data_IF_225209652808
#
_entry.id   IF_225209652808
#
_cell.length_a   1.000
_cell.length_b   1.000
_cell.length_c   1.000
_cell.angle_alpha   90.00
_cell.angle_beta   90.00
_cell.angle_gamma   90.00
#
_symmetry.space_group_name_H-M   'P 1'
#
loop_
_entity.id
_entity.type
_entity.pdbx_description
1 polymer ?
#
# COMPACT_ATOMS: atom_id res chain seq x y z
N UNK A 1 -47.29 0.90 -84.20
CA UNK A 1 -45.37 0.74 -85.26
C UNK A 1 -44.55 0.25 -83.99
N UNK A 2 -44.10 -0.89 -84.48
CA UNK A 2 -42.88 -1.61 -83.69
C UNK A 2 -42.40 -0.85 -82.80
N UNK A 3 -41.50 -1.64 -81.50
CA UNK A 3 -41.43 -2.58 -81.16
C UNK A 3 -39.56 -3.44 -80.76
N UNK A 4 -39.69 -3.50 -79.56
CA UNK A 4 -38.37 -4.12 -78.62
C UNK A 4 -37.60 -3.54 -79.11
N UNK A 5 -36.24 -3.49 -78.88
CA UNK A 5 -35.58 -4.29 -77.04
C UNK A 5 -34.16 -3.23 -76.80
N UNK A 6 -33.88 -2.69 -75.61
CA UNK A 6 -34.67 -4.04 -74.01
C UNK A 6 -33.31 -3.86 -72.99
N UNK A 7 -33.27 -4.04 -71.77
CA UNK A 7 -32.48 -4.16 -70.61
C UNK A 7 -31.76 -3.31 -69.93
N UNK A 8 -32.17 -3.06 -68.39
CA UNK A 8 -31.64 -2.63 -67.71
C UNK A 8 -30.58 -1.82 -67.07
N UNK A 9 -30.42 -0.85 -66.40
CA UNK A 9 -31.16 -0.95 -65.10
C UNK A 9 -30.88 0.12 -63.71
N UNK A 10 -31.69 -0.14 -62.88
CA UNK A 10 -31.38 1.31 -62.03
C UNK A 10 -31.93 2.59 -61.67
N UNK A 11 -32.62 3.11 -61.05
CA UNK A 11 -32.24 3.67 -60.05
C UNK A 11 -33.16 3.80 -58.67
N UNK A 12 -32.60 3.57 -57.00
CA UNK A 12 -33.82 3.42 -55.97
C UNK A 12 -34.11 5.37 -55.65
N UNK A 13 -34.78 5.37 -54.82
CA UNK A 13 -35.32 6.53 -53.86
C UNK A 13 -35.01 6.73 -52.35
N UNK A 14 -34.86 7.67 -51.76
CA UNK A 14 -34.86 8.18 -50.68
C UNK A 14 -36.03 8.43 -49.77
N UNK A 15 -35.95 9.17 -48.77
CA UNK A 15 -37.34 9.23 -48.36
C UNK A 15 -38.95 9.26 -48.09
N UNK A 16 -39.21 8.12 -47.09
CA UNK A 16 -40.25 8.64 -45.94
C UNK A 16 -40.42 8.33 -44.54
N UNK A 17 -40.09 9.59 -43.60
CA UNK A 17 -40.47 9.85 -42.02
C UNK A 17 -41.44 8.20 -41.83
N UNK A 18 -41.05 7.44 -40.96
CA UNK A 18 -41.93 6.66 -39.82
C UNK A 18 -41.11 7.30 -38.41
N UNK A 19 -42.01 7.86 -37.73
CA UNK A 19 -41.48 8.45 -35.79
C UNK A 19 -42.05 6.79 -35.54
N UNK A 20 -40.84 5.97 -35.12
CA UNK A 20 -41.05 4.96 -34.08
C UNK A 20 -40.62 5.50 -33.13
N UNK A 21 -41.26 5.76 -32.06
CA UNK A 21 -40.98 5.93 -30.82
C UNK A 21 -41.26 4.99 -30.07
N UNK A 22 -40.37 3.74 -29.74
CA UNK A 22 -40.41 3.11 -28.71
C UNK A 22 -39.31 2.39 -28.77
N UNK A 23 -38.17 3.11 -27.75
CA UNK A 23 -36.69 2.66 -27.51
C UNK A 23 -37.22 1.96 -26.27
N UNK A 24 -37.46 0.66 -26.26
CA UNK A 24 -37.26 -0.02 -25.33
C UNK A 24 -35.69 -0.47 -25.25
N UNK A 25 -35.60 0.19 -24.13
CA UNK A 25 -33.73 -0.26 -24.33
C UNK A 25 -33.55 -1.45 -23.05
N UNK A 26 -34.22 -2.46 -24.10
CA UNK A 26 -33.93 -3.91 -23.06
C UNK A 26 -32.26 -3.67 -22.26
N UNK A 27 -31.96 -4.44 -21.33
CA UNK A 27 -30.90 -4.26 -20.36
C UNK A 27 -29.98 -5.02 -21.12
N UNK A 28 -28.90 -4.18 -21.31
CA UNK A 28 -27.97 -5.12 -22.29
C UNK A 28 -26.82 -5.80 -21.30
N UNK A 29 -27.10 -7.13 -21.23
CA UNK A 29 -26.32 -7.81 -20.78
C UNK A 29 -24.55 -7.51 -21.27
N UNK A 30 -23.58 -6.70 -20.25
CA UNK A 30 -22.34 -6.57 -20.26
C UNK A 30 -21.36 -7.14 -19.71
N UNK A 31 -20.59 -7.57 -20.73
CA UNK A 31 -19.62 -8.32 -19.55
C UNK A 31 -18.52 -7.53 -19.03
N UNK A 32 -18.15 -7.64 -17.79
CA UNK A 32 -17.49 -6.57 -16.46
C UNK A 32 -16.37 -7.93 -16.38
N UNK A 33 -14.79 -7.77 -16.03
CA UNK A 33 -13.96 -8.21 -16.32
C UNK A 33 -13.49 -7.78 -14.61
N UNK A 34 -13.36 -8.60 -13.54
CA UNK A 34 -12.70 -8.89 -12.39
C UNK A 34 -11.42 -9.41 -12.39
N UNK A 35 -10.09 -8.60 -12.25
CA UNK A 35 -8.78 -9.72 -12.25
C UNK A 35 -8.93 -9.71 -10.71
N UNK A 36 -8.07 -11.06 -10.88
CA UNK A 36 -7.31 -11.33 -9.12
C UNK A 36 -6.04 -10.76 -9.02
N UNK A 37 -5.41 -10.58 -8.35
CA UNK A 37 -4.54 -10.82 -7.60
C UNK A 37 -2.48 -11.56 -8.59
N UNK A 38 -3.38 -12.55 -8.94
CA UNK A 38 -2.67 -13.24 -9.75
C UNK A 38 -2.62 -13.13 -11.09
N UNK A 39 -3.01 -11.92 -11.78
CA UNK A 39 -4.01 -11.79 -13.11
C UNK A 39 -5.01 -12.27 -13.87
N UNK A 40 -5.59 -13.39 -13.41
CA UNK A 40 -6.31 -14.50 -13.81
C UNK A 40 -8.08 -13.42 -13.64
N UNK A 41 -8.65 -13.32 -14.56
CA UNK A 41 -9.82 -12.78 -14.68
C UNK A 41 -11.42 -13.67 -14.54
N UNK A 42 -12.12 -13.10 -13.69
CA UNK A 42 -13.69 -13.22 -13.65
C UNK A 42 -14.25 -12.71 -14.24
N UNK A 43 -14.94 -12.97 -15.29
CA UNK A 43 -15.78 -12.67 -16.10
C UNK A 43 -17.28 -12.99 -15.83
N UNK A 44 -17.62 -11.57 -15.57
CA UNK A 44 -19.20 -11.24 -15.37
C UNK A 44 -20.37 -10.56 -15.96
N UNK A 45 -21.15 -11.81 -16.54
CA UNK A 45 -22.62 -10.89 -17.47
C UNK A 45 -23.50 -10.38 -16.62
N UNK A 46 -23.46 -8.86 -16.13
CA UNK A 46 -24.50 -8.15 -15.39
C UNK A 46 -25.30 -7.61 -16.68
N UNK A 47 -26.56 -7.13 -15.99
CA UNK A 47 -27.66 -6.34 -16.26
C UNK A 47 -27.17 -4.71 -15.63
N UNK A 48 -27.60 -3.93 -16.69
CA UNK A 48 -27.77 -2.32 -16.23
C UNK A 48 -26.37 -1.95 -15.42
N UNK A 49 -25.10 -2.03 -16.17
CA UNK A 49 -23.86 -1.75 -15.16
C UNK A 49 -23.69 -0.58 -14.90
N UNK A 50 -24.52 0.99 -15.38
CA UNK A 50 -23.98 2.31 -15.17
C UNK A 50 -24.97 2.30 -13.65
N UNK A 51 -25.92 1.78 -12.76
CA UNK A 51 -26.44 1.37 -11.42
C UNK A 51 -25.43 0.59 -10.74
N UNK A 52 -24.91 -0.30 -11.16
CA UNK A 52 -24.34 -1.54 -10.31
C UNK A 52 -23.41 -1.23 -9.61
N UNK A 53 -23.69 -1.40 -8.01
CA UNK A 53 -23.05 -0.77 -7.00
C UNK A 53 -21.88 -1.79 -7.09
N UNK A 54 -20.58 -1.57 -6.14
CA UNK A 54 -19.51 -2.44 -5.79
C UNK A 54 -19.75 -4.02 -4.97
N UNK A 55 -20.64 -3.49 -4.38
CA UNK A 55 -21.51 -4.79 -3.69
C UNK A 55 -21.72 -5.92 -4.10
N UNK A 56 -23.25 -5.56 -5.49
CA UNK A 56 -23.52 -6.23 -6.16
C UNK A 56 -22.57 -6.81 -6.60
N UNK A 57 -21.41 -6.26 -7.85
CA UNK A 57 -20.07 -6.88 -8.23
C UNK A 57 -19.52 -7.99 -7.74
N UNK A 58 -18.87 -7.76 -6.30
CA UNK A 58 -18.23 -8.47 -4.84
C UNK A 58 -19.12 -9.72 -4.49
N UNK A 59 -20.73 -9.53 -4.32
CA UNK A 59 -21.26 -10.84 -4.23
C UNK A 59 -21.11 -12.15 -5.74
N UNK A 60 -21.41 -11.36 -6.72
CA UNK A 60 -21.20 -11.93 -8.22
C UNK A 60 -20.10 -12.36 -8.01
N UNK A 61 -18.75 -11.83 -7.84
CA UNK A 61 -17.39 -12.72 -7.88
C UNK A 61 -17.34 -13.17 -6.50
N UNK A 62 -17.80 -13.36 -5.62
CA UNK A 62 -17.62 -14.69 -4.49
C UNK A 62 -18.74 -15.40 -5.19
N UNK A 63 -19.71 -15.91 -5.98
CA UNK A 63 -20.77 -16.67 -6.14
C UNK A 63 -19.77 -17.32 -7.49
N UNK A 64 -19.02 -16.75 -8.21
CA UNK A 64 -18.65 -17.18 -9.46
C UNK A 64 -17.24 -17.74 -8.91
N UNK A 65 -16.64 -17.59 -7.84
CA UNK A 65 -15.43 -18.08 -7.37
C UNK A 65 -15.70 -19.34 -6.15
N UNK A 66 -17.09 -19.33 -6.07
CA UNK A 66 -17.72 -20.26 -5.01
C UNK A 66 -16.97 -20.19 -3.23
N UNK A 67 -16.44 -18.88 -2.98
CA UNK A 67 -16.10 -18.44 -1.72
C UNK A 67 -17.08 -18.51 -0.49
N UNK A 68 -16.44 -18.70 0.85
CA UNK A 68 -17.52 -19.16 1.52
C UNK A 68 -17.58 -17.23 2.11
N UNK A 69 -18.92 -17.31 3.05
CA UNK A 69 -19.61 -15.85 3.13
C UNK A 69 -18.78 -15.17 3.50
N UNK A 70 -17.59 -16.15 4.65
CA UNK A 70 -16.27 -14.76 5.09
C UNK A 70 -15.68 -14.11 4.15
N UNK A 71 -15.73 -14.19 2.89
CA UNK A 71 -15.38 -13.64 2.17
C UNK A 71 -15.12 -12.03 1.69
N UNK A 72 -16.79 -11.81 1.53
CA UNK A 72 -17.14 -10.49 1.77
C UNK A 72 -16.79 -9.77 2.75
N UNK A 73 -15.83 -10.28 3.96
CA UNK A 73 -15.28 -9.54 4.78
C UNK A 73 -13.52 -9.37 4.76
N UNK A 74 -12.98 -10.11 4.42
CA UNK A 74 -11.75 -10.59 3.92
C UNK A 74 -11.12 -9.78 2.73
N UNK A 75 -12.15 -10.03 1.48
CA UNK A 75 -11.73 -8.69 0.24
C UNK A 75 -12.77 -7.31 0.04
N UNK A 76 -12.50 -6.88 -1.18
CA UNK A 76 -12.97 -5.67 -1.41
C UNK A 76 -12.70 -5.48 -3.23
N UNK A 77 -13.69 -4.70 -3.58
CA UNK A 77 -13.47 -4.56 -4.95
C UNK A 77 -12.73 -3.29 -5.08
N UNK A 78 -11.19 -3.31 -6.11
CA UNK A 78 -10.83 -1.71 -6.14
C UNK A 78 -10.53 -1.36 -7.51
N UNK A 79 -10.47 -0.42 -7.80
CA UNK A 79 -10.06 0.32 -8.82
C UNK A 79 -8.19 0.73 -8.87
N UNK A 80 -7.85 0.15 -9.68
CA UNK A 80 -6.24 0.18 -9.94
C UNK A 80 -6.15 0.44 -11.47
N UNK A 81 -4.79 1.39 -11.07
CA UNK A 81 -3.85 1.28 -12.27
C UNK A 81 -2.61 1.69 -11.88
N UNK A 82 -1.43 2.06 -12.70
CA UNK A 82 -0.23 2.24 -12.88
C UNK A 82 -0.44 3.93 -11.65
N UNK A 83 -0.81 4.70 -11.91
CA UNK A 83 -0.67 5.86 -11.49
C UNK A 83 -1.48 6.02 -9.85
N UNK A 84 -2.54 5.32 -9.89
CA UNK A 84 -3.72 5.37 -8.38
C UNK A 84 -4.35 4.18 -8.04
N UNK A 85 -4.08 3.73 -6.79
CA UNK A 85 -4.96 2.53 -6.45
C UNK A 85 -6.04 2.91 -5.51
N UNK A 86 -7.45 2.56 -5.28
CA UNK A 86 -8.56 2.87 -4.59
C UNK A 86 -9.61 1.87 -4.30
N UNK A 87 -9.66 0.97 -2.97
CA UNK A 87 -10.68 0.39 -2.77
C UNK A 87 -12.16 1.07 -2.42
N UNK A 88 -12.73 0.43 -3.04
CA UNK A 88 -14.52 1.24 -3.30
C UNK A 88 -15.25 0.77 -2.28
N UNK A 89 -16.49 1.47 -1.53
CA UNK A 89 -16.75 1.02 -0.33
C UNK A 89 -18.49 0.99 -1.15
N UNK A 90 -19.21 0.11 -0.52
CA UNK A 90 -20.11 -0.94 -0.79
C UNK A 90 -20.67 -0.16 -1.91
N UNK A 91 -21.24 1.22 -1.42
CA UNK A 91 -22.04 2.07 -2.17
C UNK A 91 -21.63 2.89 -3.60
N UNK A 92 -20.68 2.49 -3.93
CA UNK A 92 -19.62 3.05 -5.21
C UNK A 92 -20.12 2.61 -6.39
N UNK A 93 -20.56 3.39 -7.46
CA UNK A 93 -21.07 2.49 -8.55
C UNK A 93 -19.66 2.53 -9.90
N UNK A 94 -18.73 1.36 -9.71
CA UNK A 94 -17.27 1.10 -10.20
C UNK A 94 -17.55 1.56 -12.21
N UNK A 95 -18.13 1.50 -12.47
CA UNK A 95 -18.35 2.04 -14.48
C UNK A 95 -18.39 3.52 -14.08
N UNK A 96 -18.85 4.55 -13.02
CA UNK A 96 -19.21 5.84 -13.03
C UNK A 96 -18.03 6.16 -13.11
N UNK A 97 -16.81 5.80 -11.60
CA UNK A 97 -15.84 5.97 -11.41
C UNK A 97 -15.02 5.46 -12.12
N UNK A 98 -15.02 4.63 -12.80
CA UNK A 98 -13.87 4.28 -14.58
C UNK A 98 -14.50 5.60 -15.19
N UNK A 99 -15.44 6.32 -15.45
CA UNK A 99 -15.41 6.91 -16.27
C UNK A 99 -15.06 8.50 -16.16
N UNK A 100 -14.80 8.32 -14.36
CA UNK A 100 -14.58 9.69 -13.54
C UNK A 100 -13.33 9.76 -13.58
N UNK A 101 -11.85 8.70 -14.00
CA UNK A 101 -10.79 8.26 -13.77
C UNK A 101 -9.90 9.87 -13.92
N UNK A 102 -9.82 10.24 -15.53
CA UNK A 102 -9.21 11.37 -15.24
C UNK A 102 -9.21 12.32 -14.31
N UNK A 103 -9.94 12.87 -14.17
CA UNK A 103 -10.32 13.66 -12.96
C UNK A 103 -9.97 13.19 -11.75
N UNK A 104 -10.05 11.80 -11.27
CA UNK A 104 -9.49 11.38 -9.81
C UNK A 104 -8.24 11.73 -9.94
N UNK A 105 -7.12 11.30 -11.04
CA UNK A 105 -6.38 11.18 -11.32
C UNK A 105 -5.48 12.79 -11.42
N UNK A 106 -5.93 13.86 -11.94
CA UNK A 106 -5.78 15.10 -11.43
C UNK A 106 -5.62 15.45 -10.40
N UNK A 107 -7.03 15.19 -9.36
CA UNK A 107 -6.82 15.64 -8.14
C UNK A 107 -5.50 15.17 -7.01
N UNK A 108 -5.44 13.61 -7.51
CA UNK A 108 -4.95 13.01 -6.26
C UNK A 108 -3.18 12.33 -6.74
N UNK A 109 -2.93 12.96 -7.95
CA UNK A 109 -1.58 12.53 -8.87
C UNK A 109 -1.21 13.58 -9.15
N UNK A 110 0.20 13.84 -9.26
CA UNK A 110 0.91 14.81 -9.54
C UNK A 110 1.64 14.19 -10.83
N UNK A 111 1.26 13.65 -11.96
CA UNK A 111 1.23 12.62 -13.07
C UNK A 111 1.44 13.78 -14.08
N UNK A 112 1.81 13.74 -14.86
CA UNK A 112 1.75 14.36 -16.60
C UNK A 112 0.64 14.53 -17.07
N UNK A 113 -0.41 15.33 -17.65
CA UNK A 113 -1.02 14.93 -18.19
C UNK A 113 -1.54 14.23 -19.79
N UNK A 114 -0.13 13.49 -20.56
CA UNK A 114 0.01 13.12 -20.97
C UNK A 114 -0.45 11.44 -20.59
N UNK A 115 0.28 10.99 -19.34
CA UNK A 115 0.20 10.21 -18.43
C UNK A 115 -1.21 9.75 -17.84
N UNK A 116 -2.00 10.80 -17.64
CA UNK A 116 -3.09 10.65 -17.41
C UNK A 116 -3.95 10.66 -18.22
N UNK A 117 -3.99 11.34 -19.53
CA UNK A 117 -4.58 10.81 -20.81
C UNK A 117 -4.51 9.18 -21.34
N UNK A 118 -3.93 8.75 -20.91
CA UNK A 118 -3.82 6.85 -21.53
C UNK A 118 -3.49 5.77 -20.25
N UNK A 119 -3.89 6.30 -18.60
CA UNK A 119 -4.07 5.40 -17.68
C UNK A 119 -5.42 5.45 -18.09
N UNK A 120 -6.09 3.73 -17.62
CA UNK A 120 -7.08 3.40 -17.45
C UNK A 120 -7.33 2.28 -16.18
N UNK A 121 -8.59 2.68 -15.55
CA UNK A 121 -8.08 1.96 -14.24
C UNK A 121 -8.68 -0.08 -14.66
N UNK A 122 -8.38 -0.95 -14.27
CA UNK A 122 -9.29 -2.03 -14.08
C UNK A 122 -9.80 -2.44 -12.85
N UNK A 123 -10.51 -3.34 -12.83
CA UNK A 123 -11.35 -3.44 -11.44
C UNK A 123 -10.96 -5.03 -10.81
N UNK A 124 -9.96 -4.85 -9.66
CA UNK A 124 -9.52 -5.94 -8.90
C UNK A 124 -10.36 -6.05 -7.79
N UNK A 125 -10.12 -7.84 -7.69
CA UNK A 125 -10.61 -8.45 -6.37
C UNK A 125 -9.35 -8.86 -5.43
N UNK A 126 -9.31 -8.13 -4.16
CA UNK A 126 -8.31 -7.85 -3.67
C UNK A 126 -8.08 -8.03 -1.80
N UNK A 127 -7.54 -8.25 -1.14
CA UNK A 127 -7.65 -7.94 -0.17
C UNK A 127 -8.37 -7.11 0.87
N UNK A 128 -9.11 -6.33 1.66
CA UNK A 128 -10.23 -5.84 2.32
C UNK A 128 -9.01 -5.19 3.26
N UNK A 129 -8.79 -3.80 3.31
CA UNK A 129 -7.63 -2.93 4.41
C UNK A 129 -8.57 -2.97 5.54
N UNK A 130 -9.25 -3.20 5.35
CA UNK A 130 -10.19 -3.05 6.91
C UNK A 130 -10.49 -4.59 7.71
N UNK A 131 -9.75 -5.22 6.99
CA UNK A 131 -10.30 -6.80 7.33
C UNK A 131 -8.73 -7.14 7.99
N UNK A 132 -8.72 -7.06 9.75
CA UNK A 132 -8.18 -7.58 10.43
C UNK A 132 -6.95 -8.81 10.49
N UNK A 133 -5.73 -8.70 10.69
CA UNK A 133 -5.02 -9.43 10.56
C UNK A 133 -4.80 -10.62 11.42
N UNK A 134 -5.41 -10.32 12.62
CA UNK A 134 -5.71 -11.49 13.63
C UNK A 134 -7.13 -12.47 13.61
N UNK A 135 -8.11 -11.77 12.42
CA UNK A 135 -9.05 -12.50 11.96
C UNK A 135 -8.72 -13.35 10.69
N UNK A 136 -8.21 -13.06 9.80
CA UNK A 136 -7.31 -13.77 9.07
C UNK A 136 -6.38 -15.23 9.26
N UNK A 137 -5.30 -14.95 10.45
CA UNK A 137 -5.54 -16.03 11.10
C UNK A 137 -5.64 -17.16 11.36
N UNK A 138 -7.19 -17.34 11.58
CA UNK A 138 -8.19 -18.15 11.53
C UNK A 138 -9.35 -18.98 10.33
N UNK A 139 -8.37 -18.23 9.05
CA UNK A 139 -9.49 -18.81 8.03
C UNK A 139 -8.62 -20.11 7.63
N UNK A 140 -9.16 -20.88 7.37
CA UNK A 140 -9.06 -22.39 7.01
C UNK A 140 -9.27 -22.85 5.90
N UNK A 141 -10.44 -21.75 4.90
CA UNK A 141 -10.59 -22.13 3.84
C UNK A 141 -9.49 -22.25 2.41
N UNK A 142 -9.03 -23.19 1.84
CA UNK A 142 -8.00 -22.77 0.61
C UNK A 142 -7.87 -22.12 -0.61
N UNK A 143 -9.28 -21.88 -1.00
CA UNK A 143 -9.30 -20.63 -2.26
C UNK A 143 -9.23 -19.49 -1.19
N UNK A 144 -9.72 -18.94 -0.04
CA UNK A 144 -9.20 -17.80 0.21
C UNK A 144 -8.06 -17.55 0.85
N UNK A 145 -7.42 -18.55 1.51
CA UNK A 145 -5.86 -18.51 1.83
C UNK A 145 -5.40 -18.41 0.43
N UNK A 146 -5.49 -19.26 -1.29
CA UNK A 146 -4.84 -19.36 -1.98
C UNK A 146 -4.89 -17.69 -2.61
N UNK A 147 -6.02 -17.18 -2.71
CA UNK A 147 -5.98 -15.75 -3.16
C UNK A 147 -5.17 -14.57 -2.30
N UNK A 148 -5.37 -14.54 -0.72
CA UNK A 148 -4.55 -13.65 -0.50
C UNK A 148 -2.88 -13.84 -0.23
N UNK A 149 -2.56 -15.30 -0.38
CA UNK A 149 -1.65 -15.55 -0.52
C UNK A 149 -0.80 -15.15 -1.91
N UNK A 150 -1.72 -15.21 -3.17
CA UNK A 150 -1.10 -14.43 -4.40
C UNK A 150 -1.05 -13.09 -4.03
N UNK A 151 -2.15 -12.30 -3.76
CA UNK A 151 -1.93 -10.98 -3.59
C UNK A 151 -0.30 -10.57 -2.89
N UNK A 152 -0.09 -11.68 -1.65
CA UNK A 152 0.72 -11.40 -0.92
C UNK A 152 2.26 -11.77 -1.57
N UNK A 153 2.05 -12.72 -2.45
CA UNK A 153 3.38 -12.85 -2.86
C UNK A 153 3.63 -11.98 -4.20
N UNK A 154 2.60 -11.30 -4.94
CA UNK A 154 2.61 -9.76 -5.70
C UNK A 154 3.07 -8.90 -5.24
N UNK A 155 3.32 -8.18 -4.14
CA UNK A 155 3.69 -7.52 -2.97
C UNK A 155 4.92 -8.03 -3.21
N UNK A 156 5.73 -9.04 -2.69
CA UNK A 156 7.03 -9.46 -2.37
C UNK A 156 7.99 -9.08 -3.34
N UNK A 157 7.28 -10.00 -4.74
CA UNK A 157 8.12 -10.23 -5.96
C UNK A 157 8.71 -8.42 -6.14
N UNK A 158 7.32 -7.79 -6.26
CA UNK A 158 7.22 -6.36 -6.61
C UNK A 158 8.54 -5.40 -6.41
N UNK A 159 8.76 -5.85 -4.83
CA UNK A 159 9.59 -5.57 -3.79
C UNK A 159 8.56 -4.31 -3.29
N UNK A 160 7.14 -4.28 -3.36
CA UNK A 160 6.10 -3.28 -2.54
C UNK A 160 5.93 -3.55 -1.05
N UNK A 161 6.74 -5.11 -0.42
CA UNK A 161 7.14 -5.27 1.08
C UNK A 161 8.33 -5.78 0.76
N UNK A 162 9.34 -4.82 1.37
CA UNK A 162 10.61 -4.40 2.17
C UNK A 162 10.87 -5.91 3.01
N UNK A 163 11.57 -6.70 2.45
CA UNK A 163 12.37 -7.98 3.30
C UNK A 163 13.73 -8.31 3.25
N UNK A 164 13.84 -8.80 4.43
CA UNK A 164 15.26 -8.97 4.70
C UNK A 164 15.66 -9.88 3.38
N UNK A 165 16.75 -10.09 3.18
CA UNK A 165 17.52 -11.07 1.66
C UNK A 165 17.01 -12.83 2.46
N UNK A 166 17.35 -13.15 3.52
CA UNK A 166 16.40 -14.49 4.11
C UNK A 166 15.07 -14.71 4.10
N UNK A 167 14.64 -13.38 4.12
CA UNK A 167 13.00 -13.76 4.03
C UNK A 167 12.49 -13.60 3.42
N UNK A 168 13.30 -13.17 1.75
CA UNK A 168 12.74 -13.11 0.66
C UNK A 168 13.24 -14.76 0.13
N UNK A 169 14.68 -15.03 0.40
CA UNK A 169 15.05 -16.74 0.60
C UNK A 169 13.48 -17.72 0.78
N UNK A 170 13.15 -17.71 2.39
CA UNK A 170 12.00 -18.72 2.93
C UNK A 170 10.89 -18.09 2.15
N UNK A 171 10.46 -16.66 1.78
CA UNK A 171 9.34 -16.82 1.17
C UNK A 171 9.45 -17.81 -0.42
N UNK A 172 9.88 -17.26 -0.91
CA UNK A 172 10.32 -17.98 -2.50
C UNK A 172 10.87 -19.33 -2.14
N UNK A 173 10.91 -20.25 -0.97
CA UNK A 173 10.81 -21.72 -0.97
C UNK A 173 9.29 -22.23 -0.77
N UNK A 174 8.91 -21.24 0.05
CA UNK A 174 7.37 -21.49 -0.35
C UNK A 174 6.22 -21.80 -1.50
N UNK A 175 6.94 -20.68 -2.32
CA UNK A 175 6.66 -20.85 -3.54
C UNK A 175 7.22 -21.78 -4.10
N UNK A 176 8.23 -22.20 -4.32
CA UNK A 176 8.71 -23.42 -5.29
C UNK A 176 8.58 -24.75 -4.82
N UNK A 177 8.01 -25.01 -3.44
CA UNK A 177 7.28 -25.76 -2.47
C UNK A 177 5.62 -26.21 -3.24
N UNK A 178 4.79 -24.92 -3.71
CA UNK A 178 3.61 -24.59 -4.18
C UNK A 178 3.76 -25.23 -5.37
N UNK A 179 4.65 -24.41 -6.53
CA UNK A 179 4.93 -24.36 -7.76
C UNK A 179 5.34 -25.59 -8.16
N UNK A 180 6.74 -26.57 -7.34
CA UNK A 180 7.53 -27.67 -8.16
C UNK A 180 6.82 -28.88 -7.71
N UNK A 181 6.36 -28.49 -6.23
CA UNK A 181 6.09 -29.92 -5.69
C UNK A 181 7.18 -30.01 -3.99
N UNK A 182 7.59 -31.09 -3.64
CA UNK A 182 8.55 -31.32 -2.89
C UNK A 182 9.83 -31.43 -3.40
N UNK A 183 11.30 -30.92 -2.53
CA UNK A 183 12.58 -30.87 -3.24
C UNK A 183 12.98 -32.55 -2.98
N UNK A 184 13.30 -32.74 -4.64
CA UNK A 184 13.97 -34.10 -5.32
C UNK A 184 15.47 -34.01 -5.06
N UNK A 185 16.41 -34.71 -4.45
CA UNK A 185 17.40 -34.67 -4.46
C UNK A 185 17.57 -35.55 -6.16
N UNK A 186 18.52 -34.79 -6.93
CA UNK A 186 19.20 -35.60 -8.43
C UNK A 186 18.14 -35.04 -9.52
N UNK A 187 16.84 -34.36 -9.25
CA UNK A 187 16.01 -33.65 -10.45
C UNK A 187 16.73 -32.61 -10.72
N UNK A 188 16.62 -32.80 -11.92
CA UNK A 188 17.03 -30.90 -12.65
C UNK A 188 16.30 -29.53 -12.25
N UNK A 189 15.59 -29.56 -10.87
CA UNK A 189 15.07 -28.61 -10.21
C UNK A 189 16.19 -27.23 -10.12
N UNK A 190 17.27 -27.36 -10.09
CA UNK A 190 18.47 -26.47 -10.33
C UNK A 190 18.54 -25.44 -11.44
N UNK A 191 17.77 -26.01 -12.57
CA UNK A 191 18.29 -25.48 -13.95
C UNK A 191 16.18 -24.84 -14.10
N UNK A 192 15.64 -25.84 -13.10
CA UNK A 192 13.33 -25.00 -13.51
C UNK A 192 13.70 -23.97 -12.47
N UNK A 193 14.56 -24.42 -10.89
CA UNK A 193 14.68 -23.01 -10.63
C UNK A 193 15.18 -21.57 -11.27
N UNK A 194 16.09 -21.72 -11.90
CA UNK A 194 16.77 -20.68 -12.49
C UNK A 194 16.32 -20.02 -13.47
N UNK A 195 15.23 -20.87 -14.73
CA UNK A 195 14.62 -20.19 -15.21
C UNK A 195 13.35 -19.33 -14.89
N UNK A 196 12.82 -19.89 -13.93
CA UNK A 196 11.71 -19.17 -13.38
C UNK A 196 12.43 -17.93 -11.95
N UNK A 197 13.24 -17.74 -11.42
CA UNK A 197 13.93 -17.25 -10.50
C UNK A 197 13.16 -16.06 -10.41
N UNK A 198 12.71 -15.08 -11.25
CA UNK A 198 11.89 -13.97 -10.82
C UNK A 198 10.41 -14.42 -10.27
N UNK A 199 9.77 -15.73 -10.73
CA UNK A 199 8.60 -15.83 -9.96
C UNK A 199 8.52 -16.86 -8.52
N UNK A 200 9.98 -16.54 -7.95
CA UNK A 200 10.30 -17.14 -6.98
C UNK A 200 10.64 -15.55 -5.52
N UNK A 201 12.04 -14.92 -6.69
CA UNK A 201 12.73 -13.68 -5.94
C UNK A 201 11.86 -12.52 -6.26
N UNK A 202 12.17 -11.24 -5.75
CA UNK A 202 12.53 -10.05 -6.04
C UNK A 202 13.23 -9.68 -6.83
N UNK A 203 13.13 -9.18 -8.00
CA UNK A 203 13.81 -9.07 -9.62
C UNK A 203 15.40 -8.26 -9.13
N UNK A 204 15.86 -7.40 -8.14
CA UNK A 204 16.73 -6.78 -7.15
C UNK A 204 17.80 -8.30 -6.59
N UNK A 205 17.39 -9.28 -5.89
CA UNK A 205 18.08 -10.71 -5.64
C UNK A 205 17.95 -11.56 -7.23
N UNK A 206 17.45 -11.72 -8.20
CA UNK A 206 17.62 -12.45 -9.51
C UNK A 206 19.13 -11.80 -10.63
N UNK A 207 19.40 -10.64 -9.53
CA UNK A 207 20.51 -10.60 -10.55
C UNK A 207 21.91 -11.07 -10.22
N UNK A 208 22.47 -11.66 -11.55
CA UNK A 208 23.72 -12.61 -11.87
C UNK A 208 24.92 -11.11 -11.40
N UNK A 209 25.86 -11.24 -10.61
CA UNK A 209 27.10 -10.27 -10.75
C UNK A 209 27.58 -10.16 -11.97
N UNK A 210 27.20 -9.35 -12.67
CA UNK A 210 27.70 -8.82 -14.24
C UNK A 210 29.04 -7.95 -14.13
N UNK A 211 29.60 -8.84 -13.27
CA UNK A 211 31.16 -8.10 -14.02
C UNK A 211 31.63 -8.19 -15.26
N UNK A 212 32.11 -7.89 -15.96
CA UNK A 212 32.69 -7.23 -17.62
C UNK A 212 33.73 -8.56 -17.65
N UNK A 213 34.26 -9.28 -16.56
CA UNK A 213 35.26 -10.10 -16.76
C UNK A 213 34.53 -11.85 -16.38
N UNK A 214 34.14 -11.50 -16.24
CA UNK A 214 32.85 -13.18 -15.65
C UNK A 214 33.42 -14.24 -16.86
N UNK A 215 32.93 -13.68 -18.38
CA UNK A 215 32.74 -14.28 -19.30
C UNK A 215 34.31 -14.79 -19.53
N UNK A 216 35.54 -14.02 -19.23
CA UNK A 216 36.62 -14.31 -19.28
C UNK A 216 37.58 -14.67 -19.28
N UNK A 217 36.69 -16.04 -17.89
CA UNK A 217 37.58 -16.51 -17.18
C UNK A 217 36.90 -18.25 -17.16
N UNK A 218 36.36 -18.32 -18.53
CA UNK A 218 35.89 -19.81 -19.00
C UNK A 218 34.90 -20.54 -17.62
N UNK A 219 35.13 -20.41 -16.11
CA UNK A 219 34.24 -20.84 -15.10
C UNK A 219 32.81 -21.02 -15.09
N UNK A 220 32.22 -22.34 -15.49
CA UNK A 220 30.70 -21.95 -16.04
C UNK A 220 29.74 -21.45 -15.36
N UNK A 221 28.42 -20.62 -16.07
CA UNK A 221 28.09 -19.77 -15.08
C UNK A 221 27.29 -20.29 -13.84
N UNK A 222 27.86 -19.83 -12.74
CA UNK A 222 27.20 -19.76 -11.58
C UNK A 222 26.05 -18.82 -11.06
N UNK A 223 25.90 -20.00 -9.91
CA UNK A 223 24.81 -19.37 -9.22
C UNK A 223 24.62 -18.11 -8.55
N UNK A 224 23.70 -17.17 -8.61
CA UNK A 224 23.50 -16.26 -7.79
C UNK A 224 23.25 -16.35 -6.26
N UNK A 225 24.33 -15.10 -5.64
CA UNK A 225 23.68 -15.72 -4.13
C UNK A 225 22.22 -15.66 -3.82
N UNK A 226 21.00 -15.28 -4.33
CA UNK A 226 19.76 -15.12 -4.10
C UNK A 226 19.66 -16.70 -4.82
N UNK A 227 19.70 -17.15 -5.55
CA UNK A 227 19.35 -18.82 -6.54
C UNK A 227 19.80 -19.71 -5.47
N UNK A 228 21.36 -19.39 -4.86
CA UNK A 228 21.94 -20.49 -3.82
C UNK A 228 20.97 -20.64 -2.59
N UNK A 229 20.62 -19.25 -1.98
CA UNK A 229 20.26 -19.73 -1.04
C UNK A 229 18.40 -19.84 -0.70
N UNK A 230 17.80 -19.47 -1.94
CA UNK A 230 16.72 -20.15 -2.30
C UNK A 230 16.59 -21.52 -2.58
N UNK A 231 17.42 -22.22 -3.20
CA UNK A 231 17.64 -23.31 -3.10
C UNK A 231 18.20 -24.15 -1.99
N UNK A 232 18.34 -23.38 -1.08
CA UNK A 232 19.10 -23.75 0.84
C UNK A 232 17.71 -23.82 0.98
N UNK A 233 17.36 -23.05 1.18
CA UNK A 233 15.45 -23.02 2.07
C UNK A 233 14.57 -23.82 1.16
N UNK A 234 14.57 -23.87 0.24
CA UNK A 234 13.76 -24.72 -0.51
C UNK A 234 13.78 -26.20 -0.24
N UNK A 235 15.11 -26.59 0.65
CA UNK A 235 15.46 -28.07 0.92
C UNK A 235 15.09 -27.91 2.35
N UNK A 236 14.64 -27.13 3.00
CA UNK A 236 14.71 -26.47 4.78
C UNK A 236 12.99 -26.77 4.75
N UNK A 237 12.03 -26.89 3.77
CA UNK A 237 10.99 -26.74 3.69
C UNK A 237 10.22 -28.43 3.80
N UNK A 238 9.72 -28.38 5.13
CA UNK A 238 9.33 -29.77 6.01
C UNK A 238 8.18 -30.15 4.66
N UNK A 239 8.23 -31.80 4.91
CA UNK A 239 6.86 -32.44 4.49
C UNK A 239 6.22 -32.77 5.39
N UNK A 240 4.94 -32.20 5.44
CA UNK A 240 4.16 -32.46 6.50
C UNK A 240 3.10 -33.91 6.26
N UNK A 241 3.15 -34.73 7.09
CA UNK A 241 2.79 -36.32 6.94
C UNK A 241 1.43 -36.29 6.71
N UNK A 242 1.13 -36.02 5.77
CA UNK A 242 -0.20 -36.09 4.78
C UNK A 242 -0.93 -37.78 5.03
N UNK A 243 -1.29 -38.45 6.07
CA UNK A 243 -2.36 -39.08 6.33
C UNK A 243 -3.37 -38.71 5.33
N UNK A 244 -3.71 -37.58 5.17
CA UNK A 244 -5.28 -37.10 4.70
C UNK A 244 -4.67 -35.57 3.44
N UNK A 245 -4.89 -36.86 2.14
CA UNK A 245 -4.79 -35.91 1.18
C UNK A 245 -3.80 -34.84 0.03
N UNK A 246 -4.17 -34.68 -0.66
CA UNK A 246 -3.26 -33.61 -1.72
C UNK A 246 -3.66 -32.22 -1.58
N UNK A 247 -5.23 -31.92 -1.53
CA UNK A 247 -5.17 -31.08 -1.36
C UNK A 247 -5.03 -30.10 0.30
N UNK A 248 -5.52 -30.86 1.49
CA UNK A 248 -4.92 -29.70 2.26
C UNK A 248 -3.24 -29.77 2.92
N UNK A 249 -2.35 -30.19 1.66
CA UNK A 249 -1.30 -30.19 2.19
C UNK A 249 -0.96 -28.15 1.29
N UNK A 250 -1.55 -27.99 0.41
CA UNK A 250 -1.25 -26.97 -0.43
C UNK A 250 -1.99 -25.37 0.36
N UNK A 251 -3.06 -26.25 0.86
CA UNK A 251 -3.74 -24.48 2.09
C UNK A 251 -2.60 -24.61 3.64
N UNK A 252 -1.81 -25.13 3.69
CA UNK A 252 -0.66 -25.59 4.61
C UNK A 252 0.71 -24.49 4.72
N UNK A 253 0.88 -24.59 3.39
CA UNK A 253 1.90 -23.66 2.18
C UNK A 253 1.94 -22.56 2.28
N UNK A 254 0.31 -22.57 1.88
CA UNK A 254 -0.44 -20.80 1.83
C UNK A 254 -0.44 -20.11 3.26
N UNK A 255 -0.64 -21.13 3.64
CA UNK A 255 -1.16 -20.27 5.28
C UNK A 255 0.63 -19.59 6.25
N UNK A 256 1.32 -20.66 5.88
CA UNK A 256 2.87 -20.88 6.07
C UNK A 256 3.95 -19.17 5.39
N UNK A 257 2.75 -18.85 4.00
CA UNK A 257 3.63 -18.22 3.62
C UNK A 257 2.98 -16.73 4.21
N UNK A 258 1.76 -16.82 4.16
CA UNK A 258 0.55 -16.07 4.99
C UNK A 258 1.25 -15.48 6.57
N UNK A 259 1.51 -16.06 7.54
CA UNK A 259 2.18 -15.97 8.81
C UNK A 259 3.53 -15.16 8.68
N UNK A 260 3.93 -15.77 7.56
CA UNK A 260 5.80 -15.08 7.10
C UNK A 260 5.83 -13.68 6.92
N UNK A 261 4.56 -13.69 6.05
CA UNK A 261 3.83 -12.25 5.44
C UNK A 261 3.06 -11.10 6.66
N UNK A 262 2.83 -11.82 7.40
CA UNK A 262 2.16 -11.22 8.73
C UNK A 262 3.09 -10.70 10.05
N UNK A 263 4.27 -11.41 9.89
CA UNK A 263 5.72 -10.71 10.86
C UNK A 263 5.99 -8.83 9.96
N UNK A 264 5.44 -8.73 8.77
CA UNK A 264 5.75 -7.63 8.13
C UNK A 264 4.74 -6.39 8.49
N UNK A 265 5.15 -5.02 9.36
CA UNK A 265 3.97 -4.14 9.69
C UNK A 265 3.27 -3.56 8.45
N UNK A 266 3.69 -3.87 7.38
CA UNK A 266 3.05 -2.80 6.33
C UNK A 266 2.30 -4.15 5.41
N UNK A 267 1.67 -5.17 5.88
CA UNK A 267 1.44 -6.19 5.51
C UNK A 267 -0.68 -6.19 4.85
N UNK A 268 -1.06 -6.32 4.06
CA UNK A 268 -2.70 -5.57 4.09
C UNK A 268 -2.74 -4.46 4.22
N UNK A 269 -1.91 -3.57 4.13
CA UNK A 269 -1.58 -1.82 3.99
C UNK A 269 -2.51 -1.68 2.76
N UNK A 270 -2.83 -0.44 2.58
CA UNK A 270 -3.08 0.76 1.41
C UNK A 270 -2.14 1.33 0.81
N UNK A 271 -1.60 1.40 -0.12
CA UNK A 271 -0.43 2.22 -0.18
C UNK A 271 -0.65 3.91 -0.84
N UNK A 272 -0.43 4.38 -0.62
CA UNK A 272 -0.09 5.67 -1.23
C UNK A 272 1.20 6.26 -1.59
N UNK A 273 1.25 6.93 -2.71
CA UNK A 273 2.15 7.97 -3.97
C UNK A 273 2.73 8.99 -2.28
N UNK A 274 3.93 9.49 -1.72
CA UNK A 274 4.45 10.52 -1.62
C UNK A 274 5.93 10.80 -1.64
N UNK A 275 6.38 11.95 -1.13
CA UNK A 275 7.77 12.40 -0.85
C UNK A 275 8.15 13.15 0.43
N UNK A 276 9.28 12.77 1.19
CA UNK A 276 9.77 13.07 1.95
C UNK A 276 11.27 14.11 1.93
N UNK A 277 11.47 15.38 2.38
CA UNK A 277 12.63 16.02 2.42
C UNK A 277 14.08 15.03 2.89
N UNK A 278 14.97 15.08 1.77
CA UNK A 278 16.15 14.49 2.34
C UNK A 278 16.89 15.20 3.84
N UNK A 279 17.24 14.12 4.45
CA UNK A 279 18.44 14.87 5.60
C UNK A 279 19.93 15.51 5.44
N UNK A 280 20.28 16.83 5.81
CA UNK A 280 20.99 17.40 5.34
C UNK A 280 22.17 16.65 5.29
N UNK A 281 22.32 15.85 4.40
CA UNK A 281 24.23 15.09 4.11
C UNK A 281 25.30 15.58 3.44
N UNK A 282 26.13 16.30 4.13
CA UNK A 282 27.49 16.68 3.39
C UNK A 282 27.50 18.67 3.31
N UNK A 283 28.54 19.04 2.90
CA UNK A 283 29.11 20.42 2.86
C UNK A 283 28.39 21.10 1.21
N UNK A 284 27.55 20.66 0.72
CA UNK A 284 27.22 21.18 -0.78
C UNK A 284 25.87 21.45 -0.34
N UNK A 285 25.13 20.63 0.71
CA UNK A 285 23.82 20.99 1.57
C UNK A 285 22.92 20.28 -0.04
N UNK A 286 23.11 20.00 -0.64
CA UNK A 286 21.95 19.27 -1.90
C UNK A 286 20.70 19.33 -1.19
N UNK A 287 19.53 20.05 -1.27
CA UNK A 287 18.08 19.64 -0.74
C UNK A 287 17.54 19.28 -1.85
N UNK A 288 16.61 18.32 -1.72
CA UNK A 288 15.60 17.83 -2.24
C UNK A 288 14.40 17.05 -1.36
N UNK A 289 13.58 16.47 -2.36
CA UNK A 289 12.87 15.42 -2.06
C UNK A 289 13.51 13.64 -2.13
N UNK A 290 12.79 12.64 -1.43
CA UNK A 290 12.82 11.46 -2.50
C UNK A 290 11.26 10.80 -2.12
N UNK A 291 11.30 9.79 -3.21
CA UNK A 291 9.68 9.36 -3.25
C UNK A 291 9.89 8.42 -2.22
N UNK A 292 8.99 7.88 -1.66
CA UNK A 292 8.04 7.63 -0.76
C UNK A 292 6.87 6.24 -1.16
N UNK A 293 6.75 5.96 -0.47
CA UNK A 293 5.40 5.13 -0.10
C UNK A 293 4.58 5.22 1.02
N UNK A 294 3.57 5.26 0.95
CA UNK A 294 3.16 5.69 2.78
C UNK A 294 1.57 4.16 2.46
N UNK A 295 2.16 3.66 3.59
CA UNK A 295 1.29 2.14 3.89
C UNK A 295 0.44 1.89 4.91
N UNK A 296 -0.75 2.11 4.84
CA UNK A 296 -1.73 2.48 6.00
C UNK A 296 -2.56 1.19 6.02
N UNK A 297 -3.07 0.48 7.23
CA UNK A 297 -3.78 -0.56 7.31
C UNK A 297 -4.21 -0.06 9.61
N UNK A 298 -4.99 -1.44 9.58
CA UNK A 298 -5.72 -0.95 10.49
C UNK A 298 -4.77 -0.78 11.82
N UNK A 299 -3.80 -0.99 11.68
CA UNK A 299 -2.53 -1.14 13.16
C UNK A 299 -1.48 0.13 12.79
N UNK A 300 -1.69 1.13 11.85
CA UNK A 300 -0.81 2.31 11.98
C UNK A 300 -0.26 2.85 10.41
N UNK A 301 0.34 3.54 10.75
CA UNK A 301 1.55 4.19 8.92
C UNK A 301 2.77 3.85 9.05
N UNK A 302 3.20 2.96 8.29
CA UNK A 302 4.54 3.07 7.57
C UNK A 302 4.76 4.02 6.60
N UNK A 303 5.59 4.98 6.56
CA UNK A 303 6.70 5.01 5.29
C UNK A 303 8.14 4.55 4.72
N UNK A 304 7.98 4.26 3.77
CA UNK A 304 9.26 3.16 3.32
C UNK A 304 9.69 4.13 2.01
N UNK A 305 11.24 3.81 2.01
CA UNK A 305 11.77 4.49 0.86
C UNK A 305 11.81 3.68 -0.64
N UNK A 306 10.68 4.65 -1.69
CA UNK A 306 10.44 3.77 -2.86
C UNK A 306 11.38 2.92 -3.84
N UNK A 307 12.71 3.70 -3.62
CA UNK A 307 13.65 3.50 -4.04
C UNK A 307 14.80 2.12 -3.37
N UNK A 308 15.06 2.65 -1.92
CA UNK A 308 16.49 1.07 -1.43
C UNK A 308 14.86 0.51 -0.47
N UNK A 309 13.84 0.59 -1.00
CA UNK A 309 13.08 -0.37 -0.30
C UNK A 309 12.97 -0.62 0.75
N UNK A 310 13.31 0.10 1.89
CA UNK A 310 13.44 0.36 3.42
C UNK A 310 12.38 0.59 4.30
N UNK A 311 12.36 -0.08 5.50
CA UNK A 311 11.31 1.01 6.31
C UNK A 311 12.04 2.31 7.10
N UNK A 312 11.28 3.45 6.69
CA UNK A 312 12.09 4.77 7.68
C UNK A 312 11.45 5.18 8.53
N UNK A 313 10.11 5.00 8.82
CA UNK A 313 9.20 5.12 9.80
C UNK A 313 8.21 3.67 10.18
N UNK A 314 7.65 3.91 11.04
CA UNK A 314 6.18 2.89 11.10
C UNK A 314 6.21 3.43 12.63
N UNK A 315 4.91 3.66 12.97
CA UNK A 315 4.01 3.86 13.80
C UNK A 315 2.61 3.65 14.04
N UNK A 316 2.23 2.98 15.27
CA UNK A 316 0.83 2.86 15.62
C UNK A 316 0.16 3.87 15.78
N UNK A 317 -1.36 3.71 15.66
CA UNK A 317 -2.32 4.76 15.67
C UNK A 317 -2.01 5.94 17.39
N UNK A 318 -1.42 4.95 18.13
CA UNK A 318 -1.28 5.13 19.74
C UNK A 318 0.29 5.96 20.01
N UNK A 319 0.79 6.11 19.01
CA UNK A 319 2.19 6.76 18.42
C UNK A 319 2.67 7.91 17.98
N UNK A 320 1.01 8.08 17.29
CA UNK A 320 1.23 9.19 16.71
C UNK A 320 0.04 10.29 16.35
N UNK A 321 0.33 11.78 16.35
CA UNK A 321 -0.76 12.51 15.63
C UNK A 321 -0.09 12.80 14.50
N UNK A 322 -2.04 13.34 13.44
CA UNK A 322 -1.45 13.53 12.37
C UNK A 322 -2.44 14.76 11.62
N UNK A 323 -2.08 15.16 10.84
CA UNK A 323 -3.06 16.42 10.27
C UNK A 323 -2.43 16.45 8.72
N UNK A 324 -3.84 17.10 7.89
CA UNK A 324 -3.32 17.31 6.52
C UNK A 324 -3.50 18.98 6.31
N UNK A 325 -2.65 19.50 5.27
CA UNK A 325 -3.02 21.11 4.83
C UNK A 325 -2.91 20.95 3.70
N UNK A 326 -4.04 21.10 2.71
CA UNK A 326 -4.64 21.23 1.08
C UNK A 326 -4.52 22.82 0.61
N UNK A 327 -3.31 23.79 0.79
CA UNK A 327 -3.68 25.03 0.43
C UNK A 327 -3.87 25.00 -0.96
N UNK A 328 -4.74 26.02 -1.63
CA UNK A 328 -4.84 26.79 -3.01
C UNK A 328 -3.37 26.74 -3.92
N UNK A 329 -2.40 26.96 -3.74
CA UNK A 329 -1.44 27.38 -4.10
C UNK A 329 -0.35 26.49 -3.79
N UNK A 330 0.38 25.50 -2.83
CA UNK A 330 0.84 24.79 -2.48
C UNK A 330 0.62 23.07 -2.37
N UNK A 331 1.85 22.51 -2.66
CA UNK A 331 1.61 20.97 -2.70
C UNK A 331 0.81 20.41 -0.93
N UNK A 332 -0.26 19.62 -1.46
CA UNK A 332 -0.73 19.26 -0.10
C UNK A 332 0.25 18.40 0.76
N UNK A 333 0.65 17.99 1.70
CA UNK A 333 1.02 17.95 2.86
C UNK A 333 0.49 16.90 3.98
N UNK A 334 0.66 15.88 4.09
CA UNK A 334 0.62 14.98 5.37
C UNK A 334 1.51 14.82 6.33
N UNK A 335 0.93 15.67 7.78
CA UNK A 335 1.92 16.08 8.80
C UNK A 335 1.53 14.61 9.66
N UNK A 336 3.18 14.06 10.17
CA UNK A 336 3.05 13.00 11.21
C UNK A 336 3.62 13.33 12.28
N UNK A 337 3.06 13.84 13.42
CA UNK A 337 3.96 14.10 14.85
C UNK A 337 4.08 12.84 15.37
N UNK A 338 4.99 12.47 15.88
CA UNK A 338 5.42 11.17 16.93
C UNK A 338 6.30 11.30 17.97
N UNK A 339 6.42 10.62 19.08
CA UNK A 339 7.37 10.84 20.00
C UNK A 339 9.16 10.73 19.73
N UNK A 340 9.95 11.34 19.93
CA UNK A 340 11.37 11.02 19.62
C UNK A 340 12.75 11.24 20.64
N UNK A 341 13.79 11.25 20.03
CA UNK A 341 14.92 11.68 20.73
C UNK A 341 16.02 12.78 20.08
N UNK A 342 16.08 14.04 21.36
CA UNK A 342 17.35 14.29 20.24
C UNK A 342 18.85 14.86 21.29
N UNK A 343 19.75 14.36 20.87
CA UNK A 343 20.66 14.19 21.93
C UNK A 343 20.47 13.57 23.52
N UNK A 344 19.81 12.84 23.01
CA UNK A 344 19.42 12.08 25.14
C UNK A 344 18.22 12.95 25.55
N UNK A 345 17.77 13.92 24.67
CA UNK A 345 16.42 14.74 25.44
C UNK A 345 15.25 14.22 24.40
N UNK A 346 14.07 13.61 25.23
CA UNK A 346 12.89 13.57 24.46
C UNK A 346 12.19 15.14 23.67
N UNK A 347 11.94 14.96 22.71
CA UNK A 347 11.04 15.78 21.14
C UNK A 347 10.14 15.12 21.29
N UNK A 348 9.18 16.02 20.77
CA UNK A 348 7.94 15.87 19.47
C UNK A 348 9.17 15.91 18.20
N UNK A 349 8.47 15.21 16.88
CA UNK A 349 9.62 14.82 15.96
C UNK A 349 7.58 15.47 14.96
N UNK A 350 8.13 16.20 14.18
CA UNK A 350 7.13 16.64 12.77
C UNK A 350 7.68 16.47 11.28
N UNK A 351 6.85 14.95 10.73
CA UNK A 351 7.29 14.65 9.95
C UNK A 351 6.82 15.42 8.62
N UNK A 352 7.01 15.94 7.08
CA UNK A 352 6.36 15.89 6.03
C UNK A 352 6.55 15.09 5.38
N UNK A 353 5.05 15.08 4.68
CA UNK A 353 5.17 13.93 3.53
C UNK A 353 4.29 14.75 2.60
N UNK A 354 5.00 15.22 1.19
CA UNK A 354 4.55 15.49 0.31
C UNK A 354 3.58 14.59 -0.51
N UNK A 355 2.35 15.30 -0.54
CA UNK A 355 1.30 14.10 -1.57
C UNK A 355 0.21 14.83 -1.39
N UNK A 356 -0.40 14.88 -3.28
CA UNK A 356 -1.76 15.11 -3.40
C UNK A 356 -3.13 14.46 -2.85
N UNK A 357 -2.18 12.95 -2.29
CA UNK A 357 -3.07 12.12 -1.26
C UNK A 357 -3.59 12.04 -0.74
N UNK A 358 -2.84 13.70 0.15
CA UNK A 358 -3.13 13.83 1.70
C UNK A 358 -4.60 13.34 2.55
N UNK A 359 -5.18 14.05 1.99
CA UNK A 359 -6.60 14.25 1.99
C UNK A 359 -7.27 12.55 2.12
N UNK A 360 -6.64 11.69 1.07
CA UNK A 360 -7.13 10.23 1.33
C UNK A 360 -6.54 10.01 2.46
N UNK A 361 -5.08 10.02 2.33
CA UNK A 361 -4.00 9.09 3.36
C UNK A 361 -4.80 9.94 4.86
N UNK A 362 -5.24 10.84 4.89
CA UNK A 362 -6.00 11.73 6.55
C UNK A 362 -7.34 10.47 6.58
N UNK A 363 -8.27 10.63 5.45
CA UNK A 363 -9.50 9.95 5.71
C UNK A 363 -9.56 8.61 5.76
N UNK A 364 -8.53 7.81 5.57
CA UNK A 364 -8.35 6.45 5.91
C UNK A 364 -7.50 6.15 7.52
N UNK A 365 -6.80 7.07 7.70
CA UNK A 365 -5.88 7.13 9.39
C UNK A 365 -7.50 7.32 10.32
N UNK A 366 -8.39 8.15 10.01
CA UNK A 366 -9.53 8.40 10.76
C UNK A 366 -10.49 7.18 11.14
N UNK A 367 -11.09 6.83 9.73
CA UNK A 367 -11.66 5.85 9.66
C UNK A 367 -11.07 4.62 10.18
N UNK A 368 -9.75 3.84 9.99
CA UNK A 368 -9.05 3.22 10.80
C UNK A 368 -9.29 3.51 12.52
N UNK A 369 -9.38 4.10 12.60
CA UNK A 369 -9.19 4.78 14.28
C UNK A 369 -10.54 4.54 15.03
N UNK A 370 -11.34 5.31 14.30
CA UNK A 370 -13.25 5.04 14.40
C UNK A 370 -13.53 3.36 14.48
N UNK A 371 -13.05 2.77 13.64
CA UNK A 371 -13.62 1.28 13.50
C UNK A 371 -12.82 0.40 14.38
N UNK A 372 -11.72 1.03 14.89
CA UNK A 372 -10.34 0.43 15.74
C UNK A 372 -11.24 0.25 17.34
N UNK A 373 -12.16 1.93 17.82
CA UNK A 373 -12.65 1.80 18.82
C UNK A 373 -14.00 1.67 18.86
N UNK A 374 -14.52 1.39 17.68
CA UNK A 374 -15.97 0.36 17.54
C UNK A 374 -16.30 -1.13 17.70
N UNK A 375 -14.79 -1.45 17.56
CA UNK A 375 -14.64 -2.85 17.42
C UNK A 375 -14.22 -3.30 18.85
N UNK A 376 -13.43 -2.60 20.04
CA UNK A 376 -13.19 -2.62 21.16
C UNK A 376 -15.09 -2.96 22.51
N UNK A 377 -15.10 -4.21 22.76
CA UNK A 377 -16.16 -3.87 23.50
C UNK A 377 -16.45 -2.73 24.97
N UNK A 378 -17.16 -2.05 25.15
CA UNK A 378 -17.11 -1.72 26.80
C UNK A 378 -17.73 -3.05 27.51
N UNK A 379 -16.25 -3.24 28.11
CA UNK A 379 -16.69 -4.13 29.60
C UNK A 379 -16.76 -3.35 30.74
N UNK A 380 -17.79 -3.73 31.86
CA UNK A 380 -18.29 -2.92 32.67
C UNK A 380 -16.96 -2.69 33.41
N UNK A 381 -17.15 -1.28 33.82
CA UNK A 381 -16.10 -0.41 35.01
C UNK A 381 -16.57 -1.47 36.18
N UNK A 382 -16.24 -2.03 36.86
CA UNK A 382 -16.36 -2.87 38.27
C UNK A 382 -15.63 -1.45 39.31
N UNK A 383 -16.10 -0.93 39.78
CA UNK A 383 -15.71 -0.07 41.11
C UNK A 383 -15.22 -1.08 41.93
N UNK A 384 -13.83 -0.85 42.68
CA UNK A 384 -13.27 -1.06 44.26
C UNK A 384 -13.49 -2.03 44.94
N UNK A 385 -12.80 -2.95 45.17
CA UNK A 385 -12.36 -3.12 46.94
C UNK A 385 -11.09 -3.84 46.73
N UNK A 386 -10.30 -2.87 47.56
CA UNK A 386 -9.21 -3.17 47.71
C UNK A 386 -8.53 -4.22 49.11
N UNK A 387 -7.54 -4.67 49.18
CA UNK A 387 -6.80 -4.99 50.31
C UNK A 387 -5.41 -5.07 50.20
N UNK A 388 -3.90 -4.38 50.80
CA UNK A 388 -2.71 -4.22 50.88
C UNK A 388 -2.13 -5.72 50.57
N UNK A 389 -0.77 -5.49 49.84
CA UNK A 389 0.45 -6.71 49.99
C UNK A 389 1.45 -6.32 49.76
N UNK A 390 2.74 -6.83 50.90
CA UNK A 390 3.52 -5.70 51.08
C UNK A 390 4.82 -5.78 50.17
N UNK A 391 5.87 -4.84 50.40
CA UNK A 391 6.36 -4.27 50.12
C UNK A 391 7.59 -5.17 49.87
N UNK A 392 8.05 -6.25 49.81
CA UNK A 392 8.85 -6.83 49.22
C UNK A 392 9.38 -8.29 48.26
N UNK A 393 9.34 -7.84 46.97
CA UNK A 393 9.47 -8.67 45.83
C UNK A 393 9.63 -8.27 44.48
N UNK A 394 11.17 -7.96 44.42
CA UNK A 394 11.39 -7.53 43.08
C UNK A 394 11.67 -8.35 42.42
N UNK A 395 10.59 -8.25 41.15
CA UNK A 395 10.41 -9.67 40.00
C UNK A 395 12.23 -9.74 39.35
N UNK A 396 12.79 -11.03 39.24
CA UNK A 396 13.88 -10.85 38.41
C UNK A 396 14.12 -10.54 37.31
N UNK A 397 14.55 -9.67 36.73
CA UNK A 397 15.13 -9.51 34.84
C UNK A 397 14.74 -10.74 34.08
N UNK A 398 13.75 -10.12 33.41
CA UNK A 398 12.99 -10.86 32.45
C UNK A 398 14.54 -10.97 31.39
N UNK A 399 15.07 -11.80 30.93
CA UNK A 399 15.93 -11.91 29.94
C UNK A 399 15.27 -11.55 28.84
N UNK A 400 15.84 -10.14 28.12
CA UNK A 400 15.49 -9.29 26.89
C UNK A 400 16.34 -10.23 26.13
N UNK A 401 15.05 -10.55 24.68
CA UNK A 401 14.70 -11.39 23.84
C UNK A 401 16.54 -10.63 22.83
N UNK A 402 17.31 -11.69 22.88
CA UNK A 402 18.75 -11.68 21.98
C UNK A 402 18.37 -10.60 20.72
N UNK A 403 19.61 -9.48 20.73
CA UNK A 403 19.64 -8.07 19.50
C UNK A 403 18.34 -8.49 18.81
N UNK A 404 17.58 -8.25 18.28
CA UNK A 404 17.04 -7.55 17.16
C UNK A 404 17.85 -6.69 16.17
N UNK A 405 18.05 -7.30 15.17
CA UNK A 405 19.20 -6.64 14.20
C UNK A 405 19.28 -5.92 13.52
N UNK A 406 20.13 -4.18 13.95
CA UNK A 406 19.90 -2.96 13.72
C UNK A 406 20.01 -2.57 12.36
N UNK A 407 20.16 -3.53 11.79
CA UNK A 407 20.55 -4.11 10.25
C UNK A 407 19.17 -3.97 9.39
N UNK A 408 18.31 -4.33 9.73
CA UNK A 408 16.78 -5.01 8.94
C UNK A 408 16.30 -4.04 8.25
N UNK A 409 15.65 -4.36 7.02
CA UNK A 409 14.73 -3.50 6.27
C UNK A 409 13.54 -2.83 6.20
N UNK A 410 13.30 -3.90 7.70
CA UNK A 410 11.59 -3.68 8.63
C UNK A 410 12.06 -3.08 9.11
N UNK A 411 12.95 -2.51 10.01
CA UNK A 411 13.15 -1.62 11.12
C UNK A 411 13.29 -0.30 10.73
N UNK A 412 12.08 0.67 11.75
CA UNK A 412 12.12 2.22 11.03
C UNK A 412 13.83 2.77 11.47
N UNK A 413 14.35 3.41 10.62
CA UNK A 413 15.47 4.34 10.12
C UNK A 413 15.32 5.97 10.66
N UNK A 414 15.03 6.30 11.55
CA UNK A 414 14.14 7.46 11.94
C UNK A 414 15.58 8.91 11.50
N UNK A 415 16.75 7.97 11.49
CA UNK A 415 17.79 9.04 11.14
C UNK A 415 18.14 9.01 10.22
N UNK A 416 17.19 8.61 8.70
CA UNK A 416 17.14 8.95 7.28
C UNK A 416 15.72 9.86 7.12
N UNK A 417 15.26 9.92 8.27
CA UNK A 417 14.27 11.38 7.85
C UNK A 417 14.74 12.61 8.04
N UNK A 418 14.71 13.60 7.20
CA UNK A 418 14.52 15.47 7.73
C UNK A 418 13.16 15.68 8.82
N UNK A 419 12.88 15.50 10.10
CA UNK A 419 11.44 16.08 10.99
C UNK A 419 12.20 17.31 11.58
N UNK A 420 10.85 18.09 12.12
CA UNK A 420 11.16 19.32 12.56
C UNK A 420 11.30 18.73 14.23
N UNK A 421 11.97 18.93 15.23
CA UNK A 421 12.28 18.50 16.40
C UNK A 421 11.86 19.97 17.42
N UNK A 422 10.50 19.59 18.24
CA UNK A 422 10.22 20.59 19.18
C UNK A 422 9.73 19.75 20.48
N UNK A 423 9.53 20.60 21.84
CA UNK A 423 9.11 20.56 22.62
C UNK A 423 8.25 21.54 23.49
N UNK A 424 7.37 20.61 23.97
CA UNK A 424 6.46 21.93 24.16
C UNK A 424 6.19 21.90 25.67
N UNK A 425 6.30 23.25 25.94
CA UNK A 425 7.01 23.41 27.37
C UNK A 425 6.26 24.15 27.76
N UNK A 426 4.28 23.80 27.84
CA UNK A 426 3.39 24.40 28.31
C UNK A 426 3.24 25.24 28.84
N UNK A 427 3.96 26.70 27.65
CA UNK A 427 4.12 27.83 27.47
C UNK A 427 4.21 28.38 25.90
N UNK A 428 4.24 27.60 25.07
CA UNK A 428 4.33 27.42 23.95
C UNK A 428 5.20 26.63 23.32
N UNK A 429 5.16 26.36 21.86
CA UNK A 429 6.11 24.89 20.86
C UNK A 429 7.44 25.89 20.88
N UNK A 430 8.75 25.18 21.11
CA UNK A 430 9.75 25.63 20.79
C UNK A 430 10.90 24.75 20.20
N UNK A 431 11.21 25.10 19.08
CA UNK A 431 11.91 24.69 18.09
C UNK A 431 13.62 24.11 18.77
N UNK A 432 13.72 22.69 18.34
CA UNK A 432 15.19 22.68 19.54
C UNK A 432 16.00 22.51 18.07
N UNK A 433 17.23 23.27 18.65
CA UNK A 433 17.99 23.43 17.90
C UNK A 433 19.23 22.95 17.59
N UNK A 434 19.49 21.89 16.27
CA UNK A 434 21.12 20.92 16.30
C UNK A 434 21.84 21.79 16.79
N UNK A 435 23.12 21.02 17.49
CA UNK A 435 24.12 21.96 17.88
C UNK A 435 25.32 21.95 16.88
N UNK A 436 25.44 23.30 16.17
CA UNK A 436 26.31 23.46 15.05
C UNK A 436 26.05 23.19 13.92
N UNK A 437 26.03 23.44 12.64
CA UNK A 437 27.20 24.59 12.19
C UNK A 437 25.93 25.74 11.84
N UNK A 438 26.25 27.06 10.91
CA UNK A 438 26.20 28.77 11.24
C UNK A 438 25.20 28.51 10.08
N UNK A 439 24.09 29.32 10.82
CA UNK A 439 22.98 30.54 10.04
C UNK A 439 22.33 30.58 8.88
N UNK A 440 21.13 30.94 8.72
CA UNK A 440 21.36 31.48 7.41
C UNK A 440 19.43 32.24 7.57
N UNK A 441 19.74 33.56 7.42
CA UNK A 441 18.33 34.91 7.64
C UNK A 441 18.12 35.07 8.95
N UNK A 442 17.61 36.01 9.31
CA UNK A 442 18.59 37.31 9.46
C UNK A 442 18.49 38.51 10.29
N UNK A 443 19.66 39.34 10.44
CA UNK A 443 19.67 40.32 11.37
C UNK A 443 18.92 41.88 11.30
N UNK A 444 18.06 41.54 12.65
CA UNK A 444 17.53 43.05 12.82
C UNK A 444 18.77 43.92 12.90
N UNK A 445 18.92 45.22 12.39
CA UNK A 445 19.77 46.03 12.77
C UNK A 445 18.75 46.92 12.82
N UNK A 446 18.72 47.70 14.57
CA UNK A 446 17.91 48.34 15.18
C UNK A 446 18.70 49.66 15.98
N UNK A 447 18.10 50.56 16.77
CA UNK A 447 18.68 52.21 16.87
C UNK A 447 19.33 52.69 16.55
N UNK A 448 18.91 53.77 15.96
CA UNK A 448 17.45 54.19 16.42
C UNK A 448 17.15 55.97 16.50
N UNK A 449 16.25 56.34 17.65
CA UNK A 449 16.32 57.96 17.71
C UNK A 449 15.01 58.48 16.04
N UNK A 450 13.74 59.02 16.76
CA UNK A 450 12.81 59.59 16.51
C UNK A 450 11.57 59.30 16.53
N UNK A 451 10.72 60.88 17.15
CA UNK A 451 9.58 60.69 17.32
C UNK A 451 8.82 60.41 16.05
N UNK A 452 7.91 59.55 16.16
CA UNK A 452 5.94 60.03 16.22
C UNK A 452 4.96 59.46 16.12
N UNK A 453 3.85 59.56 16.59
CA UNK A 453 2.89 58.80 17.27
C UNK A 453 1.60 58.66 16.38
N UNK A 454 1.16 57.09 16.49
CA UNK A 454 -0.13 56.56 16.06
C UNK A 454 -0.85 57.14 14.61
N UNK A 455 -1.97 56.21 14.37
CA UNK A 455 -2.71 55.96 13.76
C UNK A 455 -3.34 54.41 14.02
N UNK A 456 -4.32 54.39 14.21
CA UNK A 456 -4.93 52.78 13.92
C UNK A 456 -6.56 53.60 12.90
N UNK A 457 -6.23 52.55 12.02
CA UNK A 457 -7.79 52.44 11.43
C UNK A 457 -8.61 51.50 11.73
N UNK A 458 -9.49 51.87 12.50
CA UNK A 458 -10.59 50.54 12.75
C UNK A 458 -11.88 51.22 12.05
N UNK A 459 -12.91 50.71 11.48
CA UNK A 459 -14.04 50.87 10.85
C UNK A 459 -15.42 51.67 12.01
N UNK A 460 -15.74 52.66 11.33
CA UNK A 460 -17.40 52.65 11.75
C UNK A 460 -17.47 54.00 11.36
N UNK A 461 -18.61 54.09 10.53
CA UNK A 461 -19.69 55.03 10.57
C UNK A 461 -19.99 56.37 10.92
N UNK A 462 -19.83 57.49 9.82
CA UNK A 462 -21.48 58.53 10.65
C UNK A 462 -22.76 58.22 9.50
N UNK A 463 -23.71 58.75 10.04
CA UNK A 463 -25.01 59.37 9.43
C UNK A 463 -24.99 60.52 9.61
N UNK A 464 -25.03 61.88 8.55
CA UNK A 464 -25.49 62.73 8.29
C UNK A 464 -25.56 63.03 7.57
#
# INVERSE_FOLDING_TARGET
MDGTEGSAGQPGPAERSHRSSVSSVGARAADVLVYLADDTVVPLAVENLPSLSAHELHRAVREVLQLPDIALDVFALWLVSPLLEVQLKPKHQPYKLGRQWPELLLRFTSAPDDDVAMDEPFLQFRRNVFFPKRRELQIRDEEVLRLLYEEAKGNVLAARYPCDVEDCEALGALVCRVQLGPYQPGRPAACDLREKLDSFLPAHLCKRGQGLFAALRGRGARAGPGEQGLLNAYRQVQEVDSDSGCEAALGTHYRAYLLKCHELPFYGCAFFHGEVDKPAQGFLHRGGRKPVSVAISLEGVHVIDSREKHVLLGLHFQELSWDHTSPEEEEPILWLEFDGDSEGTPVNKLLKIYSKQAELMSSLIEYCIELSQAAEPTGPQDSATGLPSDPSSSPAPVQRPKLRRQGSVVSSRIQHLSTIDYVEDGKGIRRVKPKRTTSFFSRQLSLGQGSYTVVQPGDSLEQG
#
